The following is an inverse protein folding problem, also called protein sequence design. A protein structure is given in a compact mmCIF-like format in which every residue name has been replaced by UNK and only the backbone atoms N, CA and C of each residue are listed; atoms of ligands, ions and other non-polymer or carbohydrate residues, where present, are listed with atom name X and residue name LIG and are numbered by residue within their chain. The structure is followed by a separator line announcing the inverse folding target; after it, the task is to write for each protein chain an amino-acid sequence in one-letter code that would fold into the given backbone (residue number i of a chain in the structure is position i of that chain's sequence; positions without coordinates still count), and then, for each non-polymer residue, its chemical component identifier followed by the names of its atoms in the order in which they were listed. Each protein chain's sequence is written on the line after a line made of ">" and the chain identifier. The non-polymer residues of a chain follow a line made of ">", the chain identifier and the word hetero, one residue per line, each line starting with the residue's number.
data_IF_492223198342
#
_entry.id   IF_492223198342
#
_cell.length_a   1.000
_cell.length_b   1.000
_cell.length_c   1.000
_cell.angle_alpha   90.00
_cell.angle_beta   90.00
_cell.angle_gamma   90.00
#
_symmetry.space_group_name_H-M   'P 1'
#
loop_
_entity.id
_entity.type
_entity.pdbx_description
1 polymer ?
#
# COMPACT_ATOMS: atom_id res chain seq x y z
N UNK A 1 -17.93 12.98 -1.24
CA UNK A 1 -18.74 12.22 -0.73
C UNK A 1 -18.96 11.04 -1.17
N UNK A 2 -19.71 10.68 -2.62
CA UNK A 2 -19.70 9.62 -3.52
C UNK A 2 -18.52 9.73 -4.43
N UNK A 3 -18.64 11.21 -4.87
CA UNK A 3 -17.40 11.44 -6.40
C UNK A 3 -15.87 10.96 -5.87
N UNK A 4 -15.30 11.19 -4.64
CA UNK A 4 -14.11 10.76 -4.00
C UNK A 4 -14.07 9.57 -3.98
N UNK A 5 -14.86 8.97 -3.76
CA UNK A 5 -15.01 7.40 -3.74
C UNK A 5 -14.67 6.40 -4.73
N UNK A 6 -15.55 7.09 -5.78
CA UNK A 6 -15.85 6.73 -7.36
C UNK A 6 -14.34 7.10 -7.90
N UNK A 7 -13.95 8.36 -7.31
CA UNK A 7 -12.04 8.45 -8.04
C UNK A 7 -10.70 7.85 -7.45
N UNK A 8 -11.38 7.74 -6.17
CA UNK A 8 -10.14 6.84 -5.61
C UNK A 8 -10.55 4.87 -5.72
N UNK A 9 -11.59 4.80 -6.35
CA UNK A 9 -11.65 3.27 -6.52
C UNK A 9 -10.81 3.79 -8.37
N UNK A 10 -11.76 4.35 -9.13
CA UNK A 10 -10.96 4.45 -10.41
C UNK A 10 -9.23 4.73 -10.42
N UNK A 11 -9.11 5.19 -9.58
CA UNK A 11 -7.44 5.74 -9.47
C UNK A 11 -6.65 3.73 -9.25
N UNK A 12 -7.12 3.41 -7.60
CA UNK A 12 -6.77 1.99 -7.63
C UNK A 12 -6.86 0.89 -8.55
N UNK A 13 -8.09 0.79 -9.33
CA UNK A 13 -8.38 0.04 -11.24
C UNK A 13 -7.11 0.40 -11.58
N UNK A 14 -7.01 1.67 -12.52
CA UNK A 14 -5.78 1.84 -13.02
C UNK A 14 -4.15 1.35 -12.22
N UNK A 15 -4.05 1.53 -11.19
CA UNK A 15 -2.97 1.01 -10.46
C UNK A 15 -2.58 0.04 -10.83
N UNK A 16 -3.67 -1.02 -10.41
CA UNK A 16 -3.81 -2.41 -10.62
C UNK A 16 -3.23 -3.09 -11.96
N UNK A 17 -4.28 -2.38 -12.88
CA UNK A 17 -3.94 -2.73 -14.19
C UNK A 17 -2.60 -2.47 -14.94
N UNK A 18 -1.90 -0.88 -14.37
CA UNK A 18 -0.74 -0.75 -14.10
C UNK A 18 0.57 -1.86 -14.12
N UNK A 19 0.14 -2.23 -12.89
CA UNK A 19 0.81 -3.48 -12.01
C UNK A 19 0.89 -4.61 -12.96
N UNK A 20 -0.44 -4.98 -13.28
CA UNK A 20 -0.48 -6.29 -14.05
C UNK A 20 0.60 -6.36 -15.34
N UNK A 21 -0.01 -5.57 -16.38
CA UNK A 21 0.56 -5.29 -17.36
C UNK A 21 2.18 -5.07 -17.28
N UNK A 22 2.70 -4.85 -16.04
CA UNK A 22 4.37 -4.77 -15.81
C UNK A 22 4.89 -5.91 -15.71
N UNK A 23 4.00 -6.50 -14.99
CA UNK A 23 4.25 -7.61 -14.82
C UNK A 23 4.48 -9.01 -15.43
N UNK A 24 3.71 -8.76 -16.58
CA UNK A 24 3.75 -9.78 -17.98
C UNK A 24 4.69 -9.49 -18.57
N UNK A 25 5.22 -8.09 -18.62
CA UNK A 25 6.46 -7.74 -19.66
C UNK A 25 7.99 -7.82 -18.68
N UNK A 26 7.97 -7.82 -17.65
CA UNK A 26 9.23 -8.19 -16.92
C UNK A 26 9.44 -10.13 -17.44
N UNK A 27 11.02 -9.77 -17.74
CA UNK A 27 11.48 -11.40 -17.72
C UNK A 27 11.62 -11.95 -16.93
N UNK A 28 12.07 -13.27 -16.83
CA UNK A 28 11.97 -14.17 -15.43
C UNK A 28 13.25 -13.54 -14.83
N UNK A 29 14.07 -13.10 -15.54
CA UNK A 29 15.57 -12.91 -14.78
C UNK A 29 15.34 -11.27 -14.05
N UNK A 30 14.37 -10.26 -14.56
CA UNK A 30 13.81 -9.19 -13.96
C UNK A 30 13.08 -9.88 -12.66
N UNK A 31 12.15 -10.44 -12.94
CA UNK A 31 11.34 -10.61 -12.26
C UNK A 31 11.47 -11.84 -10.39
N UNK A 32 13.10 -12.10 -10.69
CA UNK A 32 13.70 -12.30 -9.62
C UNK A 32 14.88 -11.43 -8.76
N UNK A 33 15.31 -9.96 -9.70
CA UNK A 33 15.90 -9.00 -9.38
C UNK A 33 16.01 -8.98 -8.20
N UNK A 34 16.58 -8.13 -7.29
CA UNK A 34 16.66 -8.09 -5.62
C UNK A 34 16.76 -6.28 -5.99
N UNK A 35 15.23 -5.68 -5.16
CA UNK A 35 15.20 -4.44 -4.91
C UNK A 35 16.02 -3.67 -3.93
N UNK A 36 16.09 -2.48 -3.89
CA UNK A 36 16.46 -1.64 -2.52
C UNK A 36 15.75 -2.13 -1.23
N UNK A 37 14.63 -2.96 -1.29
CA UNK A 37 14.13 -3.91 0.41
C UNK A 37 14.97 -4.62 0.50
N UNK A 38 15.96 -4.68 1.93
CA UNK A 38 16.87 -5.64 1.90
C UNK A 38 16.41 -7.03 2.07
N UNK A 39 16.65 -8.11 0.82
CA UNK A 39 16.16 -9.68 0.75
C UNK A 39 14.99 -9.13 -0.25
N UNK A 40 14.39 -8.60 -0.83
CA UNK A 40 13.26 -8.47 -1.32
C UNK A 40 13.71 -8.80 -2.91
N UNK A 41 12.70 -9.64 -3.31
CA UNK A 41 13.34 -9.50 -4.95
C UNK A 41 11.68 -9.02 -5.79
N UNK A 42 11.88 -8.46 -6.80
CA UNK A 42 10.52 -8.23 -7.60
C UNK A 42 9.70 -8.69 -7.32
N UNK A 43 9.38 -10.20 -7.57
CA UNK A 43 8.48 -10.88 -7.14
C UNK A 43 7.76 -10.68 -5.85
N UNK A 44 8.64 -10.02 -4.62
CA UNK A 44 8.53 -10.63 -2.94
C UNK A 44 7.11 -8.77 -3.23
N UNK A 45 7.90 -7.88 -3.80
CA UNK A 45 7.19 -6.66 -3.70
C UNK A 45 5.98 -7.05 -4.46
N UNK A 46 6.04 -7.54 -5.60
CA UNK A 46 4.55 -7.94 -5.98
C UNK A 46 3.22 -8.45 -5.12
N UNK A 47 4.19 -9.51 -4.66
CA UNK A 47 3.34 -10.46 -3.64
C UNK A 47 2.98 -9.43 -2.23
N UNK A 48 3.64 -8.89 -1.90
CA UNK A 48 3.54 -7.95 -0.61
C UNK A 48 2.36 -6.87 -1.16
N UNK A 49 2.30 -6.43 -2.23
CA UNK A 49 1.23 -4.90 -3.20
C UNK A 49 -0.10 -6.05 -3.71
N UNK A 50 -0.10 -6.88 -3.04
CA UNK A 50 -1.64 -8.18 -3.46
C UNK A 50 -1.70 -9.08 -2.21
N UNK A 51 -1.70 -8.43 -0.92
CA UNK A 51 -2.52 -9.46 -0.14
C UNK A 51 -3.63 -9.77 -0.05
N UNK A 52 -3.86 -10.95 -0.17
CA UNK A 52 -5.51 -11.73 -0.15
C UNK A 52 -5.86 -11.05 0.89
N UNK A 53 -5.29 -10.73 2.19
CA UNK A 53 -5.90 -9.74 3.10
C UNK A 53 -6.87 -8.14 2.55
N UNK A 54 -6.23 -7.70 1.73
CA UNK A 54 -7.05 -6.61 0.99
C UNK A 54 -8.61 -7.19 -0.16
N UNK A 55 -8.19 -8.56 -0.14
CA UNK A 55 -9.64 -8.80 -0.91
C UNK A 55 -10.38 -9.43 -0.08
N UNK A 56 -10.03 -10.02 1.14
CA UNK A 56 -11.17 -10.23 2.62
C UNK A 56 -11.48 -8.92 2.99
N UNK A 57 -10.89 -8.38 3.45
CA UNK A 57 -11.31 -7.05 3.68
C UNK A 57 -12.37 -6.24 2.77
N UNK A 58 -12.76 -6.36 1.58
CA UNK A 58 -13.41 -5.84 0.33
C UNK A 58 -14.87 -6.86 0.19
N UNK A 59 -14.37 -7.73 0.64
CA UNK A 59 -15.75 -8.94 1.07
C UNK A 59 -16.90 -9.07 1.97
N UNK A 60 -16.31 -8.40 3.19
CA UNK A 60 -17.45 -7.96 3.83
C UNK A 60 -17.03 -6.48 4.85
N UNK A 61 -17.40 -5.65 4.10
CA UNK A 61 -16.68 -3.83 3.84
C UNK A 61 -17.42 -3.09 5.52
N UNK A 62 -18.12 -4.00 6.19
CA UNK A 62 -19.31 -3.29 7.14
C UNK A 62 -18.83 -3.79 8.81
N UNK A 63 -18.41 -3.29 9.77
CA UNK A 63 -18.47 -2.95 10.83
C UNK A 63 -19.93 -1.86 11.16
N UNK A 64 -20.27 -2.61 12.60
CA UNK A 64 -20.68 -1.85 13.26
C UNK A 64 -19.74 -0.75 14.04
N UNK A 65 -20.74 0.64 13.26
CA UNK A 65 -20.46 1.90 13.95
C UNK A 65 -19.22 2.82 13.38
N UNK A 66 -18.72 3.68 13.96
CA UNK A 66 -17.62 4.78 13.38
C UNK A 66 -16.60 4.06 13.23
N UNK A 67 -15.28 3.92 12.58
CA UNK A 67 -14.24 3.45 12.24
C UNK A 67 -13.11 4.27 13.47
N UNK A 68 -12.78 3.19 14.18
CA UNK A 68 -11.77 3.65 15.23
C UNK A 68 -10.15 4.64 14.16
N UNK A 69 -9.72 4.00 13.86
CA UNK A 69 -9.15 5.04 12.28
C UNK A 69 -9.75 5.28 11.30
N UNK A 70 -9.29 6.60 10.97
CA UNK A 70 -9.72 7.34 9.85
C UNK A 70 -9.03 8.24 8.88
N UNK A 71 -7.59 8.01 9.17
CA UNK A 71 -6.74 8.09 8.69
C UNK A 71 -5.70 7.36 8.09
N UNK A 72 -4.78 7.39 6.68
CA UNK A 72 -3.59 6.92 6.19
C UNK A 72 -2.15 6.83 7.16
N UNK A 73 -2.67 8.26 7.23
CA UNK A 73 -1.42 8.84 8.53
C UNK A 73 -1.35 8.28 10.03
N UNK A 74 -2.54 7.98 10.48
CA UNK A 74 -2.41 7.38 11.54
C UNK A 74 -2.25 6.11 12.04
N UNK A 75 -2.67 5.42 10.83
CA UNK A 75 -2.34 4.10 10.54
C UNK A 75 -0.89 3.72 10.63
N UNK A 76 -0.31 4.89 9.58
CA UNK A 76 0.99 4.69 9.72
C UNK A 76 1.95 5.04 10.83
N UNK A 77 1.15 5.89 11.84
CA UNK A 77 1.87 6.21 13.30
C UNK A 77 1.94 5.10 14.47
N UNK A 78 0.35 4.62 13.85
CA UNK A 78 0.33 3.55 14.61
C UNK A 78 1.58 2.31 14.24
N UNK A 79 0.98 2.09 13.20
CA UNK A 79 2.49 0.63 12.86
C UNK A 79 3.92 0.99 13.52
N UNK A 80 4.18 3.21 12.56
CA UNK A 80 5.37 3.61 13.28
C UNK A 80 5.98 3.97 14.60
N UNK A 81 5.08 4.14 15.84
CA UNK A 81 4.95 4.22 17.35
C UNK A 81 5.83 2.95 17.77
N UNK A 82 5.63 1.90 17.72
CA UNK A 82 6.13 0.51 18.19
C UNK A 82 7.34 0.60 18.56
N UNK A 83 8.58 0.44 19.58
CA UNK A 83 9.78 0.29 19.73
C UNK A 83 10.49 -0.62 18.72
N UNK A 84 11.76 0.05 17.83
CA UNK A 84 12.61 -0.41 17.39
C UNK A 84 12.58 -1.84 17.37
N UNK A 85 12.86 -2.55 19.04
CA UNK A 85 13.11 -3.64 19.45
C UNK A 85 11.67 -4.92 19.64
N UNK A 86 10.28 -4.07 19.00
CA UNK A 86 9.18 -5.27 18.77
C UNK A 86 8.77 -4.91 16.88
N UNK A 87 9.10 -3.39 16.27
CA UNK A 87 8.49 -3.15 15.01
C UNK A 87 9.84 -4.35 14.36
N UNK A 88 10.97 -4.32 14.24
CA UNK A 88 11.85 -5.43 14.03
C UNK A 88 11.57 -6.83 13.97
N UNK A 89 11.48 -7.15 14.81
CA UNK A 89 10.65 -8.60 14.36
C UNK A 89 9.42 -8.95 13.33
N UNK A 90 8.68 -7.96 14.19
CA UNK A 90 7.37 -7.73 13.17
C UNK A 90 7.71 -7.81 11.95
N UNK A 91 8.52 -6.83 11.73
CA UNK A 91 8.88 -6.74 9.67
C UNK A 91 9.47 -7.63 9.20
N UNK A 92 10.41 -8.40 9.81
CA UNK A 92 11.06 -9.66 9.71
C UNK A 92 10.01 -11.00 9.17
N UNK A 93 9.17 -10.70 10.79
CA UNK A 93 8.00 -11.50 10.19
C UNK A 93 7.27 -11.51 9.13
N UNK A 94 6.80 -10.32 8.66
CA UNK A 94 5.84 -10.38 7.78
C UNK A 94 6.98 -10.69 5.94
N UNK A 95 7.99 -9.94 6.07
CA UNK A 95 9.11 -9.96 4.59
C UNK A 95 9.44 -11.93 5.18
N UNK A 96 9.11 -12.67 5.90
CA UNK A 96 9.59 -14.04 5.73
C UNK A 96 7.86 -14.54 5.55
N UNK A 97 6.93 -13.98 5.77
CA UNK A 97 5.38 -14.35 4.85
C UNK A 97 5.42 -13.79 3.60
N UNK A 98 5.59 -13.08 3.19
CA UNK A 98 5.79 -12.89 1.97
C UNK A 98 6.64 -13.34 1.27
N UNK A 99 7.89 -13.70 1.65
CA UNK A 99 9.01 -14.75 0.71
C UNK A 99 8.13 -16.13 0.83
N UNK A 100 7.73 -16.54 1.75
CA UNK A 100 6.88 -17.64 1.72
C UNK A 100 5.53 -17.62 0.70
N UNK A 101 4.98 -16.99 0.72
CA UNK A 101 3.87 -16.91 -0.36
C UNK A 101 4.24 -16.56 -1.61
N UNK A 102 5.22 -16.23 -1.84
CA UNK A 102 5.75 -15.63 -3.17
C UNK A 102 6.68 -16.94 -3.53
N UNK A 103 6.85 -17.84 -2.88
CA UNK A 103 7.74 -18.46 -3.51
C UNK A 103 6.83 -19.96 -4.46
N UNK A 104 5.83 -19.88 -4.02
CA UNK A 104 4.61 -20.87 -5.14
C UNK A 104 4.17 -19.91 -5.88
N UNK A 105 4.24 -18.74 -5.83
CA UNK A 105 3.20 -18.09 -7.04
C UNK A 105 3.90 -17.66 -8.20
N UNK A 106 3.10 -18.32 -9.37
CA UNK A 106 2.94 -18.17 -10.97
C UNK A 106 3.02 -16.21 -11.24
N UNK A 107 3.87 -15.85 -11.68
CA UNK A 107 4.15 -14.48 -12.48
C UNK A 107 2.53 -14.12 -13.19
N UNK A 108 2.28 -15.42 -13.94
CA UNK A 108 0.65 -14.79 -14.41
C UNK A 108 -0.40 -15.17 -13.57
N UNK A 109 -0.26 -15.74 -12.37
CA UNK A 109 -1.20 -15.52 -11.19
C UNK A 109 -1.32 -14.16 -10.68
N UNK A 110 -0.33 -13.49 -10.61
CA UNK A 110 0.09 -12.29 -10.17
C UNK A 110 -0.58 -11.03 -11.43
N UNK A 111 -0.13 -11.56 -12.55
CA UNK A 111 -1.21 -10.67 -13.29
C UNK A 111 -2.35 -10.88 -13.55
N UNK A 112 -3.08 -11.82 -13.41
CA UNK A 112 -4.52 -12.10 -13.19
C UNK A 112 -5.08 -11.34 -12.19
N UNK A 113 -4.99 -11.66 -10.89
CA UNK A 113 -5.47 -10.99 -9.73
C UNK A 113 -4.95 -9.23 -9.89
N UNK A 114 -4.26 -8.99 -10.34
CA UNK A 114 -4.28 -7.57 -10.73
C UNK A 114 -4.84 -6.84 -11.91
N UNK A 115 -5.56 -7.75 -12.53
CA UNK A 115 -5.73 -7.51 -13.77
C UNK A 115 -7.20 -7.75 -13.57
N UNK A 116 -7.84 -8.74 -13.28
CA UNK A 116 -9.06 -9.33 -13.40
C UNK A 116 -9.49 -9.35 -11.59
N UNK A 117 -8.94 -9.65 -11.01
CA UNK A 117 -9.69 -10.51 -9.84
C UNK A 117 -9.81 -9.36 -8.58
N UNK A 118 -8.48 -8.23 -8.44
CA UNK A 118 -9.46 -7.32 -7.81
C UNK A 118 -9.87 -6.20 -8.19
N UNK A 119 -9.62 -5.29 -9.50
CA UNK A 119 -10.98 -4.75 -10.05
C UNK A 119 -12.33 -5.20 -9.97
N UNK A 120 -12.64 -6.44 -9.84
CA UNK A 120 -13.65 -7.46 -9.87
C UNK A 120 -14.08 -7.08 -8.22
N UNK A 121 -13.27 -7.82 -7.90
CA UNK A 121 -13.86 -7.33 -6.25
C UNK A 121 -14.01 -6.16 -5.78
N UNK A 122 -13.41 -5.11 -6.77
CA UNK A 122 -13.68 -3.82 -6.21
C UNK A 122 -14.77 -3.16 -6.73
N UNK A 123 -15.25 -3.31 -7.74
CA UNK A 123 -16.77 -3.10 -8.70
C UNK A 123 -17.70 -4.15 -7.95
N UNK A 124 -17.66 -4.59 -7.48
CA UNK A 124 -18.95 -5.16 -6.31
C UNK A 124 -19.40 -4.41 -5.33
N UNK A 125 -18.16 -3.52 -5.05
CA UNK A 125 -18.57 -2.73 -3.62
C UNK A 125 -19.64 -2.15 -4.15
N UNK A 126 -20.66 -1.93 -3.26
CA UNK A 126 -22.04 -0.70 -3.76
C UNK A 126 -22.48 -0.51 -2.09
N UNK A 127 -22.94 0.82 -2.65
CA UNK A 127 -23.27 1.74 -1.24
C UNK A 127 -22.59 2.38 -0.54
N UNK A 128 -20.85 1.95 -1.06
CA UNK A 128 -20.34 2.21 0.93
C UNK A 128 -19.32 3.90 0.38
N UNK A 129 -19.10 4.41 1.17
CA UNK A 129 -18.29 5.56 1.45
C UNK A 129 -17.17 5.70 1.77
N UNK A 130 -15.93 7.04 1.27
CA UNK A 130 -15.10 6.59 2.42
C UNK A 130 -14.66 7.07 4.19
N UNK A 131 -16.20 7.09 4.52
CA UNK A 131 -16.28 7.17 5.96
C UNK A 131 -16.91 5.45 6.37
N UNK A 132 -17.28 5.09 5.65
CA UNK A 132 -17.51 2.99 5.83
C UNK A 132 -16.41 2.61 6.77
N UNK A 133 -16.65 2.53 7.84
CA UNK A 133 -15.63 1.16 8.72
C UNK A 133 -15.89 -0.19 8.19
N UNK A 134 -14.64 -0.64 8.02
CA UNK A 134 -14.19 -1.88 7.56
C UNK A 134 -13.74 -2.94 8.70
N UNK A 135 -13.37 -3.65 9.44
CA UNK A 135 -12.87 -4.19 9.99
C UNK A 135 -10.80 -4.51 9.67
N UNK A 136 -10.18 -3.84 10.91
CA UNK A 136 -8.70 -4.41 10.75
C UNK A 136 -7.83 -5.37 11.91
N UNK A 137 -7.33 -6.62 11.14
CA UNK A 137 -6.62 -6.90 12.09
C UNK A 137 -5.99 -6.30 13.21
N UNK A 138 -5.82 -5.47 12.94
CA UNK A 138 -4.62 -5.21 13.77
C UNK A 138 -5.05 -3.38 14.87
N UNK A 139 -5.91 -3.02 14.07
CA UNK A 139 -6.67 -2.07 14.66
C UNK A 139 -7.90 -1.50 14.98
N UNK A 140 -8.31 -2.87 14.82
CA UNK A 140 -9.91 -3.03 15.19
C UNK A 140 -11.08 -2.77 13.84
N UNK A 141 -10.82 -1.27 13.63
CA UNK A 141 -11.57 -0.88 12.47
C UNK A 141 -10.97 0.05 11.99
N UNK A 142 -11.22 0.77 10.57
CA UNK A 142 -10.72 1.81 9.91
C UNK A 142 -11.60 2.22 8.97
N UNK A 143 -11.37 3.47 9.18
CA UNK A 143 -12.35 3.82 7.37
C UNK A 143 -11.90 4.10 6.19
N UNK A 144 -12.52 3.39 5.54
CA UNK A 144 -12.08 2.58 3.81
C UNK A 144 -11.86 3.63 3.42
N UNK A 145 -11.42 4.80 3.45
CA UNK A 145 -11.10 6.10 2.48
C UNK A 145 -9.34 5.63 2.88
N UNK A 146 -9.35 5.91 4.83
CA UNK A 146 -7.98 5.76 4.99
C UNK A 146 -7.12 4.23 4.53
N UNK A 147 -7.97 3.43 4.44
CA UNK A 147 -7.53 1.94 3.62
C UNK A 147 -7.27 2.40 1.84
N UNK A 148 -7.73 2.57 1.63
CA UNK A 148 -7.94 3.25 0.17
C UNK A 148 -6.22 4.26 0.01
N UNK A 149 -6.31 5.09 0.96
CA UNK A 149 -5.00 6.02 0.61
C UNK A 149 -3.83 5.37 1.31
N UNK A 150 -3.93 4.56 2.46
CA UNK A 150 -2.71 3.63 2.22
C UNK A 150 -2.31 2.13 1.02
N UNK A 151 -3.39 2.07 0.92
CA UNK A 151 -3.15 1.04 -0.57
C UNK A 151 -2.59 1.54 -1.87
N UNK A 152 -3.12 2.92 -1.92
CA UNK A 152 -2.52 4.16 -2.67
C UNK A 152 -0.88 4.29 -2.83
N UNK A 153 -0.80 4.61 -1.71
CA UNK A 153 0.96 4.79 -0.69
C UNK A 153 1.41 3.80 -0.64
N UNK A 154 1.47 2.39 -0.67
CA UNK A 154 2.05 1.12 -0.47
C UNK A 154 2.46 0.81 -2.22
N UNK A 155 1.23 0.79 -2.65
CA UNK A 155 1.12 0.66 -4.12
C UNK A 155 1.98 1.70 -5.13
N UNK A 156 2.08 3.05 -4.51
CA UNK A 156 3.12 4.00 -5.67
C UNK A 156 4.37 3.54 -4.97
N UNK A 157 5.14 3.17 -3.67
CA UNK A 157 6.08 3.35 -2.94
C UNK A 157 6.91 2.24 -3.80
N UNK A 158 6.10 0.76 -4.01
CA UNK A 158 6.84 -0.27 -4.24
C UNK A 158 6.95 0.10 -5.62
N UNK A 159 6.04 0.61 -6.10
CA UNK A 159 6.14 0.83 -7.89
C UNK A 159 7.61 1.56 -7.80
N UNK A 160 8.23 2.38 -7.28
CA UNK A 160 9.34 2.99 -6.88
C UNK A 160 10.29 2.25 -6.94
N UNK A 161 10.11 1.19 -5.67
CA UNK A 161 11.53 -0.14 -5.88
C UNK A 161 11.43 -1.00 -6.82
N UNK A 162 9.99 -1.00 -7.78
CA UNK A 162 10.42 -2.05 -9.02
C UNK A 162 10.91 -1.54 -9.83
N UNK A 163 11.05 0.20 -10.28
CA UNK A 163 11.06 0.95 -11.06
C UNK A 163 13.01 0.88 -11.22
N UNK A 164 13.34 0.91 -9.97
CA UNK A 164 14.82 0.93 -9.11
C UNK A 164 15.44 -0.01 -9.72
N UNK A 165 14.73 -1.39 -9.53
CA UNK A 165 15.32 -2.11 -9.69
C UNK A 165 15.59 -2.97 -10.94
N UNK A 166 14.18 -2.68 -11.79
CA UNK A 166 14.37 -3.07 -13.27
C UNK A 166 13.97 -1.78 -14.46
N UNK A 167 13.81 -1.20 -13.91
CA UNK A 167 13.33 -0.03 -15.13
C UNK A 167 11.80 0.30 -15.02
N UNK A 168 11.42 1.05 -15.75
CA UNK A 168 9.83 1.39 -16.23
C UNK A 168 9.38 2.63 -16.23
N UNK A 169 7.90 2.78 -16.58
CA UNK A 169 7.89 4.53 -16.90
C UNK A 169 7.16 5.09 -14.72
N UNK A 170 7.45 6.39 -14.87
CA UNK A 170 7.05 6.63 -13.86
C UNK A 170 5.70 6.47 -13.11
N UNK A 171 5.24 6.48 -12.12
CA UNK A 171 4.03 6.17 -11.34
C UNK A 171 3.33 6.92 -11.76
N UNK A 172 2.15 7.29 -11.71
CA UNK A 172 0.74 7.54 -12.02
C UNK A 172 0.78 9.18 -11.19
N UNK A 173 0.79 10.51 -11.47
CA UNK A 173 1.04 11.53 -11.21
C UNK A 173 -0.09 11.78 -9.77
N UNK A 174 -1.07 11.15 -10.18
CA UNK A 174 -2.33 11.55 -8.59
C UNK A 174 -2.11 10.92 -7.71
N UNK A 175 -1.13 9.38 -7.99
CA UNK A 175 -0.45 8.21 -7.01
C UNK A 175 0.48 8.66 -5.98
N UNK A 176 1.52 9.28 -6.99
CA UNK A 176 2.62 10.50 -5.84
C UNK A 176 2.11 11.46 -5.39
N UNK A 177 1.00 11.96 -5.80
CA UNK A 177 0.01 13.66 -5.04
C UNK A 177 0.00 12.57 -4.04
N UNK A 178 -1.30 11.65 -3.40
CA UNK A 178 -1.83 11.22 -2.77
C UNK A 178 -1.00 10.41 -1.47
N UNK A 179 0.22 9.91 -2.07
CA UNK A 179 1.48 9.34 -1.51
C UNK A 179 2.17 10.20 -0.47
N UNK A 180 2.51 11.36 -1.25
CA UNK A 180 3.24 12.72 -0.62
C UNK A 180 2.23 13.26 0.31
N UNK A 181 0.87 13.86 -0.01
CA UNK A 181 -0.46 13.96 1.28
C UNK A 181 0.00 13.12 2.93
N UNK A 182 -0.08 11.71 2.19
CA UNK A 182 -0.18 10.85 3.66
C UNK A 182 0.94 11.22 4.04
N UNK A 183 2.06 10.54 3.51
CA UNK A 183 3.41 11.06 4.64
C UNK A 183 3.95 12.16 5.04
N UNK A 184 2.82 13.38 4.37
CA UNK A 184 3.02 14.64 5.30
C UNK A 184 2.50 15.01 6.15
N UNK A 185 1.43 14.32 6.22
CA UNK A 185 0.11 14.09 7.37
C UNK A 185 1.14 13.41 8.52
N UNK A 186 1.77 12.58 8.52
CA UNK A 186 2.46 11.62 9.46
C UNK A 186 2.81 12.21 10.41
N UNK A 187 4.15 13.11 10.30
CA UNK A 187 4.64 13.34 11.28
C UNK A 187 4.08 15.03 12.13
N UNK A 188 4.39 15.21 13.24
CA UNK A 188 3.94 16.53 14.06
C UNK A 188 4.17 17.79 13.02
N UNK A 189 3.18 18.10 13.24
CA UNK A 189 3.21 19.70 12.55
C UNK A 189 4.21 20.54 12.44
N UNK A 190 4.41 20.97 13.25
CA UNK A 190 5.46 21.79 13.63
C UNK A 190 6.68 22.07 13.47
N UNK A 191 7.03 19.99 13.79
CA UNK A 191 8.41 19.40 12.92
C UNK A 191 8.86 19.03 11.70
N UNK A 192 7.64 18.87 11.53
CA UNK A 192 7.57 18.73 9.72
C UNK A 192 7.86 20.21 8.87
N UNK A 193 7.24 21.17 9.20
CA UNK A 193 7.56 22.68 9.06
C UNK A 193 9.03 23.09 9.46
N UNK A 194 9.34 22.52 10.57
CA UNK A 194 10.89 23.11 10.66
C UNK A 194 11.96 22.22 9.67
N UNK A 195 11.80 20.56 10.16
CA UNK A 195 12.61 19.89 9.08
C UNK A 195 12.71 19.94 7.44
N UNK A 196 11.37 20.78 6.73
CA UNK A 196 11.10 21.20 5.23
C UNK A 196 11.54 22.31 5.24
N UNK A 197 11.52 23.54 6.28
CA UNK A 197 11.87 24.36 6.33
C UNK A 197 13.74 24.86 6.34
N UNK A 198 14.28 23.75 6.53
CA UNK A 198 15.75 23.44 7.05
C UNK A 198 16.12 24.15 8.44
N UNK A 199 15.23 24.38 9.44
CA UNK A 199 15.52 24.98 10.59
C UNK A 199 16.25 23.84 11.37
N UNK A 200 15.44 22.33 11.06
CA UNK A 200 16.14 20.87 11.89
C UNK A 200 16.74 19.68 10.51
N UNK A 201 17.75 19.25 11.21
CA UNK A 201 18.10 17.73 9.99
C UNK A 201 17.77 16.35 10.68
N UNK A 202 16.44 16.24 11.78
CA UNK A 202 15.91 15.66 12.16
C UNK A 202 15.08 14.94 10.75
N UNK A 203 15.19 13.44 11.36
CA UNK A 203 14.47 12.79 10.34
C UNK A 203 13.27 13.12 11.07
N UNK A 204 11.84 13.30 10.00
CA UNK A 204 11.00 14.02 10.38
C UNK A 204 9.53 12.70 9.81
N UNK A 205 9.82 12.43 8.48
CA UNK A 205 9.01 11.59 7.82
C UNK A 205 9.55 9.99 7.91
N UNK A 206 7.82 9.20 7.85
CA UNK A 206 7.98 7.68 8.43
C UNK A 206 8.97 7.01 7.31
N UNK A 207 9.80 6.06 7.94
CA UNK A 207 10.17 5.26 7.50
C UNK A 207 9.37 3.89 6.81
N UNK A 208 9.08 3.64 5.75
CA UNK A 208 8.46 2.74 4.83
C UNK A 208 9.92 1.11 4.16
N UNK A 209 9.43 0.45 4.51
CA UNK A 209 10.19 -0.54 4.79
C UNK A 209 9.70 -1.89 4.34
#
# INVERSE_FOLDING_TARGET
>A
MVAEFEQDRDLLIRLWRMWAKRAAELSDAQWTTETRLPGWTVRDVYVHVTPDVLIAMLAAPAADGDAEVTSAAEMLRVFNAADPATTEPMHAQLAEMVRQAAADVGRDDIVERFDSELPDAFERLSGLTRATAIPHPILGSVALGAFLDMAILEATIHWLDVVDAVGGPEPETMALERARDVLAAVPDPRAFVEAASGRTTAPVLPVMR
#
